data_IF_817159625056
#
_entry.id   IF_817159625056
#
_cell.length_a   1.000
_cell.length_b   1.000
_cell.length_c   1.000
_cell.angle_alpha   90.00
_cell.angle_beta   90.00
_cell.angle_gamma   90.00
#
_symmetry.space_group_name_H-M   'P 1'
#
loop_
_entity.id
_entity.type
_entity.pdbx_description
1 polymer ?
#
# COMPACT_ATOMS: atom_id res chain seq x y z
N UNK A 1 12.38 -1.84 6.11
CA UNK A 1 12.10 -0.96 5.03
C UNK A 1 12.03 0.22 5.37
N UNK A 2 12.30 1.53 5.05
CA UNK A 2 12.25 3.04 5.25
C UNK A 2 11.41 3.75 4.11
N UNK A 3 10.51 4.41 5.48
CA UNK A 3 9.57 5.44 4.06
C UNK A 3 10.38 6.16 4.27
N UNK A 4 10.23 6.82 3.07
CA UNK A 4 10.78 8.96 2.72
C UNK A 4 9.72 9.25 2.68
N UNK A 5 9.19 9.29 2.08
CA UNK A 5 7.54 10.55 1.19
C UNK A 5 6.74 9.75 0.56
N UNK A 6 5.13 10.37 1.34
CA UNK A 6 4.34 9.78 0.81
C UNK A 6 3.24 10.79 0.52
N UNK A 7 2.62 10.30 -0.68
CA UNK A 7 1.12 11.48 -0.82
C UNK A 7 -0.47 10.85 -1.13
N UNK A 8 -0.79 11.50 -1.21
CA UNK A 8 -2.13 11.17 -1.67
C UNK A 8 -2.86 12.02 -2.16
N UNK A 9 -3.17 12.17 -3.70
CA UNK A 9 -4.23 13.14 -4.34
C UNK A 9 -5.31 12.67 -4.90
N UNK A 10 -6.69 13.20 -4.52
CA UNK A 10 -6.83 14.30 -3.35
C UNK A 10 -6.51 13.63 -1.99
N UNK A 11 -6.40 15.00 -1.04
CA UNK A 11 -5.79 14.37 -0.12
C UNK A 11 -7.20 13.58 0.70
N UNK A 12 -8.41 14.35 0.50
CA UNK A 12 -9.61 14.00 0.79
C UNK A 12 -10.11 12.46 -0.25
N UNK A 13 -10.79 11.68 0.88
CA UNK A 13 -11.10 10.41 -0.09
C UNK A 13 -12.49 11.00 -0.60
N UNK A 14 -12.21 10.82 -1.76
CA UNK A 14 -14.01 10.88 -2.34
C UNK A 14 -14.39 9.63 -3.33
N UNK A 15 -15.76 9.00 -2.90
CA UNK A 15 -16.37 8.27 -2.97
C UNK A 15 -16.13 7.87 -4.68
N UNK A 16 -15.40 6.97 -5.28
CA UNK A 16 -15.87 7.06 -6.69
C UNK A 16 -15.13 7.57 -7.41
N UNK A 17 -14.36 8.04 -7.14
CA UNK A 17 -13.02 8.88 -7.60
C UNK A 17 -11.43 8.05 -7.72
N UNK A 18 -11.13 8.41 -8.59
CA UNK A 18 -9.60 8.15 -8.78
C UNK A 18 -8.83 8.87 -7.29
N UNK A 19 -7.67 7.83 -6.74
CA UNK A 19 -7.19 8.18 -5.59
C UNK A 19 -5.56 8.32 -6.39
N UNK A 20 -4.78 8.80 -6.52
CA UNK A 20 -3.51 8.73 -7.06
C UNK A 20 -2.76 8.72 -6.09
N UNK A 21 -1.99 7.93 -5.59
CA UNK A 21 -0.81 7.77 -4.43
C UNK A 21 0.77 7.85 -5.14
N UNK A 22 1.25 8.15 -4.72
CA UNK A 22 2.68 8.58 -4.36
C UNK A 22 3.28 8.23 -3.32
N UNK A 23 4.36 7.26 -3.43
CA UNK A 23 5.39 6.90 -2.10
C UNK A 23 6.64 7.07 -2.80
N UNK A 24 7.72 7.30 -1.85
CA UNK A 24 9.37 6.97 -2.00
C UNK A 24 9.86 6.31 -0.39
N UNK A 25 10.81 5.38 -0.84
CA UNK A 25 11.66 4.77 0.48
C UNK A 25 12.64 3.62 -0.13
N UNK A 26 13.05 3.76 1.09
CA UNK A 26 14.38 2.29 0.50
C UNK A 26 14.08 0.81 1.16
N UNK A 27 14.75 0.26 0.54
CA UNK A 27 14.50 -1.04 0.91
C UNK A 27 15.81 -1.20 1.23
N UNK A 28 15.89 -1.54 2.54
CA UNK A 28 17.51 -1.52 3.48
C UNK A 28 18.35 -3.24 2.89
N UNK A 29 17.41 -4.13 2.59
CA UNK A 29 17.48 -5.96 2.68
C UNK A 29 16.46 -6.16 1.79
N UNK A 30 17.11 -7.18 0.48
CA UNK A 30 16.69 -7.80 -0.38
C UNK A 30 15.15 -8.63 0.39
N UNK A 31 13.99 -8.29 -0.28
CA UNK A 31 12.87 -9.40 -0.06
C UNK A 31 12.88 -10.22 -0.65
N UNK A 32 12.24 -11.52 -0.45
CA UNK A 32 12.20 -12.97 -0.79
C UNK A 32 10.75 -12.99 -0.33
N UNK A 33 10.24 -14.30 -1.78
CA UNK A 33 9.04 -14.90 -1.00
C UNK A 33 8.94 -15.75 0.76
N UNK A 34 7.62 -15.29 0.90
CA UNK A 34 7.05 -15.58 1.81
C UNK A 34 7.11 -14.19 3.04
N UNK A 35 7.12 -12.84 2.45
CA UNK A 35 6.88 -11.53 2.96
C UNK A 35 5.64 -11.39 2.92
N UNK A 36 5.41 -11.11 4.73
CA UNK A 36 3.99 -11.11 4.68
C UNK A 36 3.83 -9.40 5.47
N UNK A 37 2.54 -8.89 5.12
CA UNK A 37 2.22 -8.12 5.70
C UNK A 37 0.93 -7.47 6.81
N UNK A 38 0.75 -7.60 7.89
CA UNK A 38 -0.35 -7.57 8.68
C UNK A 38 -0.88 -6.19 8.51
N UNK A 39 -2.26 -5.99 7.88
CA UNK A 39 -3.40 -5.05 7.60
C UNK A 39 -3.65 -5.13 8.79
N UNK A 40 -3.78 -3.77 10.28
CA UNK A 40 -5.18 -3.62 10.67
C UNK A 40 -5.31 -1.94 10.44
N UNK A 41 -7.03 -2.12 10.02
CA UNK A 41 -7.83 -0.88 10.15
C UNK A 41 -8.64 -0.67 11.39
N UNK A 42 -8.40 0.40 11.74
CA UNK A 42 -9.58 0.85 13.08
C UNK A 42 -10.27 2.06 12.85
N UNK A 43 -11.64 1.66 13.50
CA UNK A 43 -12.34 3.22 13.59
C UNK A 43 -13.26 2.80 15.24
N UNK A 44 -12.27 4.30 15.35
CA UNK A 44 -12.55 4.47 16.82
C UNK A 44 -12.12 3.32 17.83
N UNK A 45 -12.79 2.77 18.58
CA UNK A 45 -12.22 1.56 19.13
C UNK A 45 -12.43 0.16 18.99
N UNK A 46 -12.74 0.18 17.73
CA UNK A 46 -13.21 -1.34 16.88
C UNK A 46 -12.28 -0.90 16.03
N UNK A 47 -12.12 -2.61 15.55
CA UNK A 47 -11.02 -2.92 14.65
C UNK A 47 -11.87 -3.69 13.40
N UNK A 48 -11.74 -2.88 11.98
CA UNK A 48 -12.83 -3.03 11.06
C UNK A 48 -12.18 -4.03 9.72
N UNK A 49 -10.83 -4.30 9.83
CA UNK A 49 -10.04 -5.04 8.88
C UNK A 49 -8.83 -5.47 10.14
N UNK A 50 -8.44 -6.67 9.78
CA UNK A 50 -7.24 -7.87 10.67
C UNK A 50 -6.88 -8.98 9.74
N UNK A 51 -6.10 -8.34 9.01
CA UNK A 51 -5.59 -9.23 7.40
C UNK A 51 -4.88 -9.41 7.68
N UNK A 52 -3.91 -10.67 7.84
CA UNK A 52 -2.28 -11.06 6.94
C UNK A 52 -2.04 -11.00 5.80
N UNK A 53 -1.46 -10.30 4.59
CA UNK A 53 -1.43 -10.42 3.04
C UNK A 53 0.20 -10.82 2.72
N UNK A 54 0.30 -11.65 1.39
CA UNK A 54 1.19 -12.22 1.59
C UNK A 54 1.99 -10.84 0.49
N UNK A 55 2.76 -10.20 0.60
CA UNK A 55 3.26 -8.69 0.18
C UNK A 55 4.24 -9.51 -1.55
N UNK A 56 4.59 -10.16 -1.27
CA UNK A 56 5.09 -11.17 -2.89
C UNK A 56 3.79 -11.32 -3.79
N UNK A 57 2.51 -11.73 -3.32
CA UNK A 57 1.87 -11.96 -4.35
C UNK A 57 1.29 -10.67 -4.77
N UNK A 58 0.88 -9.81 -3.62
CA UNK A 58 0.34 -7.95 -4.20
C UNK A 58 0.96 -7.52 -4.68
N UNK A 59 2.55 -7.51 -4.50
CA UNK A 59 2.98 -6.32 -5.66
C UNK A 59 2.94 -6.32 -6.98
N UNK A 60 2.46 -7.38 -7.34
CA UNK A 60 1.91 -7.94 -8.92
C UNK A 60 1.96 -7.06 -9.52
N UNK A 61 0.24 -6.45 -8.87
CA UNK A 61 -0.75 -5.58 -9.15
C UNK A 61 0.10 -4.43 -9.06
N UNK A 62 1.43 -3.62 -8.89
CA UNK A 62 2.24 -2.70 -9.11
C UNK A 62 3.11 -2.69 -10.08
N UNK A 63 3.02 -4.02 -10.65
CA UNK A 63 3.95 -4.35 -11.68
C UNK A 63 5.49 -4.44 -10.89
N UNK A 64 5.62 -5.04 -9.84
CA UNK A 64 7.15 -5.35 -9.21
C UNK A 64 6.79 -7.10 -8.81
N UNK A 65 7.76 -7.36 -9.10
CA UNK A 65 7.95 -8.88 -8.62
C UNK A 65 9.56 -9.20 -7.37
N UNK A 66 8.85 -9.96 -6.96
CA UNK A 66 10.02 -10.89 -6.04
C UNK A 66 11.46 -11.62 -6.49
N UNK A 67 12.40 -11.42 -5.96
CA UNK A 67 13.02 -10.76 -4.28
C UNK A 67 12.85 -9.28 -5.19
N UNK A 68 12.15 -8.37 -4.24
CA UNK A 68 12.36 -7.41 -4.03
C UNK A 68 13.57 -7.12 -4.03
N UNK A 69 14.62 -6.34 -5.12
CA UNK A 69 15.74 -5.54 -4.60
C UNK A 69 16.62 -4.51 -3.75
N UNK A 70 17.33 -4.49 -2.70
CA UNK A 70 18.16 -3.85 -1.86
C UNK A 70 18.18 -2.34 -2.75
N UNK A 71 17.70 -1.24 -2.49
CA UNK A 71 17.50 -0.14 -3.16
C UNK A 71 16.55 1.08 -2.90
N UNK A 72 16.83 2.17 -3.23
CA UNK A 72 15.42 3.08 -3.14
C UNK A 72 14.28 2.59 -3.85
N UNK A 73 13.36 3.01 -3.92
CA UNK A 73 11.95 2.60 -4.90
C UNK A 73 10.76 3.94 -4.46
N UNK A 74 10.32 3.89 -5.92
CA UNK A 74 9.33 5.05 -6.07
C UNK A 74 7.98 4.50 -6.38
N UNK A 75 6.85 4.39 -6.17
CA UNK A 75 5.33 4.04 -6.34
C UNK A 75 4.38 5.30 -6.91
N UNK A 76 4.14 5.46 -8.08
CA UNK A 76 2.87 6.03 -8.08
C UNK A 76 1.67 5.18 -9.17
N UNK A 77 0.72 5.15 -8.71
CA UNK A 77 -0.13 4.14 -8.49
C UNK A 77 -2.06 5.21 -8.44
N UNK A 78 -2.38 4.55 -9.33
CA UNK A 78 -4.08 5.09 -9.66
C UNK A 78 -5.01 3.70 -8.95
N UNK A 79 -5.96 4.48 -8.21
CA UNK A 79 -6.76 3.38 -7.44
C UNK A 79 -8.07 4.05 -7.62
N UNK A 80 -9.35 3.09 -7.61
CA UNK A 80 -10.71 3.40 -7.37
C UNK A 80 -11.18 3.17 -6.38
N UNK A 81 -11.44 4.73 -5.43
CA UNK A 81 -12.06 4.48 -4.23
C UNK A 81 -13.38 3.82 -4.57
N UNK A 82 -13.72 2.96 -3.62
CA UNK A 82 -15.06 2.39 -3.89
C UNK A 82 -16.48 2.96 -3.55
N UNK A 83 -16.93 3.24 -3.98
CA UNK A 83 -18.60 3.63 -3.81
C UNK A 83 -18.87 3.17 -2.75
N UNK A 84 -19.22 2.29 -2.10
CA UNK A 84 -19.82 1.48 -1.12
C UNK A 84 -19.03 1.90 0.50
N UNK A 85 -18.06 2.90 0.35
CA UNK A 85 -17.51 3.09 1.82
C UNK A 85 -18.61 3.61 2.55
N UNK A 86 -18.46 3.46 3.62
CA UNK A 86 -19.34 4.19 4.13
C UNK A 86 -19.12 5.19 5.24
N UNK A 87 -19.91 6.89 4.98
CA UNK A 87 -18.88 7.66 5.82
C UNK A 87 -19.23 7.85 7.27
#
# INVERSE_FOLDING_TARGET
ISVGSYQFSPNLLIKGEELHIEASGTINEAIYAGAYVNLKVKYGIFTVANKTIDLCEKITLIKKECPLKKGSFHISEVVDVPTSMRK
#
